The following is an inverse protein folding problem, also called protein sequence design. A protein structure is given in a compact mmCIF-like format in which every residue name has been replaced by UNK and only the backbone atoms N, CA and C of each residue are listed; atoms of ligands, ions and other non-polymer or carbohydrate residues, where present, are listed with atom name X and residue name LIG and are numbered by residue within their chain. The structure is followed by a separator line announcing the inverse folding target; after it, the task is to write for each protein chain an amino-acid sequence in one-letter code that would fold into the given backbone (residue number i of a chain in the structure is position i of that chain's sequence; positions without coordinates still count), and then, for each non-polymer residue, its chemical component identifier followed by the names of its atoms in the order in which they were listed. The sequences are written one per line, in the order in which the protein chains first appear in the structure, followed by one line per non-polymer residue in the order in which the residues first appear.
data_IF_380263761739
#
_entry.id   IF_380263761739
#
_cell.length_a   1.000
_cell.length_b   1.000
_cell.length_c   1.000
_cell.angle_alpha   90.00
_cell.angle_beta   90.00
_cell.angle_gamma   90.00
#
_symmetry.space_group_name_H-M   'P 1'
#
loop_
_entity.id
_entity.type
_entity.pdbx_description
1 polymer ?
#
# COMPACT_ATOMS: atom_id res chain seq x y z
N UNK A 1 12.04 4.74 -2.56
CA UNK A 1 11.16 5.59 -3.18
C UNK A 1 10.88 6.92 -3.00
N UNK A 2 10.89 7.13 -4.36
CA UNK A 2 10.60 8.45 -4.64
C UNK A 2 9.54 9.33 -3.86
N UNK A 3 9.88 10.24 -3.84
CA UNK A 3 8.39 11.80 -2.94
C UNK A 3 7.21 11.36 -4.02
N UNK A 4 7.48 11.69 -5.51
CA UNK A 4 6.33 11.30 -5.95
C UNK A 4 5.42 9.80 -5.98
N UNK A 5 6.31 8.99 -5.86
CA UNK A 5 5.54 7.60 -4.89
C UNK A 5 5.00 7.23 -4.07
N UNK A 6 5.82 7.96 -3.43
CA UNK A 6 4.68 8.11 -1.57
C UNK A 6 3.44 8.86 -1.66
N UNK A 7 3.42 10.05 -3.22
CA UNK A 7 2.34 10.58 -3.01
C UNK A 7 1.24 9.70 -3.76
N UNK A 8 1.77 8.72 -4.85
CA UNK A 8 0.92 8.25 -5.14
C UNK A 8 -0.10 6.51 -4.33
N UNK A 9 0.99 6.15 -3.24
CA UNK A 9 0.20 5.87 -1.91
C UNK A 9 -0.73 6.46 -1.17
N UNK A 10 -0.04 7.39 -1.12
CA UNK A 10 -1.31 8.43 -0.12
C UNK A 10 -2.80 8.81 -1.24
N UNK A 11 -2.62 8.78 -2.41
CA UNK A 11 -3.79 8.86 -3.21
C UNK A 11 -4.36 7.39 -3.44
N UNK A 12 -4.32 6.47 -3.19
CA UNK A 12 -4.82 5.30 -3.51
C UNK A 12 -5.52 5.06 -1.71
N UNK A 13 -4.43 5.17 -0.75
CA UNK A 13 -5.21 4.96 0.42
C UNK A 13 -6.34 6.14 0.84
N UNK A 14 -6.57 7.83 0.17
CA UNK A 14 -7.54 8.45 -0.24
C UNK A 14 -8.69 7.73 -0.88
N UNK A 15 -7.76 7.40 -2.10
CA UNK A 15 -9.64 7.10 -2.97
C UNK A 15 -10.48 5.97 -2.13
N UNK A 16 -9.54 4.97 -1.59
CA UNK A 16 -10.67 3.74 -0.79
C UNK A 16 -10.65 4.46 0.42
N UNK A 17 -10.65 5.26 0.92
CA UNK A 17 -11.06 6.08 2.52
C UNK A 17 -12.54 6.88 1.74
N UNK A 18 -12.76 6.89 0.30
CA UNK A 18 -13.45 7.83 -0.21
C UNK A 18 -14.82 7.23 -0.53
N UNK A 19 -14.57 5.42 -0.95
CA UNK A 19 -15.09 4.97 -1.85
C UNK A 19 -16.09 4.04 -0.55
N UNK A 20 -15.32 4.15 1.00
CA UNK A 20 -15.77 3.35 1.99
C UNK A 20 -16.73 4.15 2.15
N UNK A 21 -17.98 3.16 2.21
CA UNK A 21 -19.42 3.49 2.97
C UNK A 21 -19.36 3.91 4.31
N UNK A 22 -18.83 3.08 5.45
CA UNK A 22 -18.26 4.03 6.27
C UNK A 22 -17.50 5.34 6.89
N UNK A 23 -17.23 5.66 5.73
CA UNK A 23 -16.83 6.90 5.56
C UNK A 23 -17.54 7.81 5.08
N UNK A 24 -18.18 7.41 3.65
CA UNK A 24 -19.51 8.21 2.92
C UNK A 24 -20.10 8.96 3.50
N UNK A 25 -20.32 9.15 4.96
CA UNK A 25 -21.23 10.01 5.67
C UNK A 25 -20.28 11.37 5.65
N UNK A 26 -20.26 12.07 4.85
CA UNK A 26 -19.88 13.79 4.76
C UNK A 26 -18.78 14.32 5.82
N UNK A 27 -17.87 15.16 5.13
CA UNK A 27 -17.21 16.28 5.59
C UNK A 27 -16.16 16.25 6.52
N UNK A 28 -15.60 14.69 7.00
CA UNK A 28 -15.02 14.05 7.90
C UNK A 28 -13.61 13.77 6.64
N UNK A 29 -13.73 12.91 5.98
CA UNK A 29 -12.98 12.56 4.52
C UNK A 29 -12.09 14.25 4.70
N UNK A 30 -12.66 15.16 4.16
CA UNK A 30 -12.32 16.78 3.61
C UNK A 30 -11.26 17.03 4.76
N UNK A 31 -12.21 17.38 6.11
CA UNK A 31 -11.00 17.66 7.38
C UNK A 31 -9.98 16.68 7.53
N UNK A 32 -9.88 14.99 7.75
CA UNK A 32 -8.91 14.41 7.20
C UNK A 32 -7.61 14.97 6.57
N UNK A 33 -8.10 15.44 5.27
CA UNK A 33 -6.52 15.69 4.79
C UNK A 33 -5.99 17.17 4.80
N UNK A 34 -7.23 18.43 5.24
CA UNK A 34 -7.06 19.70 5.65
C UNK A 34 -6.06 19.25 6.99
N UNK A 35 -6.54 18.13 7.79
CA UNK A 35 -6.09 18.33 9.09
C UNK A 35 -4.16 17.46 8.58
N UNK A 36 -4.12 16.86 8.15
CA UNK A 36 -2.74 15.78 7.60
C UNK A 36 -2.11 16.97 6.76
N UNK A 37 -2.71 18.23 5.79
CA UNK A 37 -1.84 19.18 5.78
C UNK A 37 -1.32 20.72 6.87
N UNK A 38 -2.23 20.22 7.69
CA UNK A 38 -2.25 21.79 8.65
C UNK A 38 -0.95 21.10 9.85
N UNK A 39 -1.22 19.60 10.25
CA UNK A 39 -0.18 18.45 10.99
C UNK A 39 1.09 18.98 10.25
N UNK A 40 1.13 18.39 9.35
CA UNK A 40 2.49 17.91 8.40
C UNK A 40 3.26 19.50 7.80
N UNK A 41 2.59 20.75 8.06
CA UNK A 41 3.00 21.71 8.49
C UNK A 41 3.39 22.74 9.46
N UNK A 42 2.96 22.12 10.57
CA UNK A 42 3.33 22.25 11.86
C UNK A 42 4.54 21.37 12.53
N UNK A 43 4.01 20.29 12.40
CA UNK A 43 4.90 19.08 13.29
C UNK A 43 5.50 17.68 12.12
N UNK A 44 6.70 18.21 11.74
CA UNK A 44 7.59 16.94 10.76
C UNK A 44 7.59 15.80 11.33
N UNK A 45 7.07 15.62 12.56
CA UNK A 45 7.04 13.80 13.15
C UNK A 45 5.64 13.37 12.78
N UNK A 46 4.86 14.07 12.43
CA UNK A 46 3.77 13.36 11.62
C UNK A 46 3.90 12.75 10.28
N UNK A 47 4.46 14.14 9.52
CA UNK A 47 5.12 13.61 8.21
C UNK A 47 6.04 12.43 8.09
N UNK A 48 6.68 12.45 9.16
CA UNK A 48 7.69 10.96 9.13
C UNK A 48 7.58 9.67 9.60
N UNK A 49 6.26 10.18 10.29
CA UNK A 49 5.48 9.01 10.67
C UNK A 49 4.31 8.36 9.73
N UNK A 50 4.08 9.17 9.28
CA UNK A 50 3.05 8.73 7.44
C UNK A 50 3.96 8.47 7.06
N UNK A 51 4.43 8.63 6.32
CA UNK A 51 5.49 8.01 5.23
C UNK A 51 6.06 6.83 5.62
N UNK A 52 6.59 6.52 6.88
CA UNK A 52 7.09 5.14 7.58
C UNK A 52 5.72 4.50 7.40
N UNK A 53 4.59 5.16 7.40
CA UNK A 53 3.38 3.71 7.62
C UNK A 53 2.99 3.23 6.22
N UNK A 54 3.14 4.47 4.88
CA UNK A 54 2.70 3.93 3.63
C UNK A 54 4.15 3.59 3.31
N UNK A 55 5.05 3.21 3.37
CA UNK A 55 5.98 2.34 3.26
C UNK A 55 6.03 1.04 4.04
N UNK A 56 6.00 0.98 4.90
CA UNK A 56 5.73 -0.41 5.74
C UNK A 56 3.97 -0.82 4.62
N UNK A 57 3.71 -0.46 5.00
CA UNK A 57 2.06 -0.95 4.21
C UNK A 57 2.31 -1.54 2.69
N UNK A 58 3.05 -0.40 2.04
CA UNK A 58 3.17 -0.83 0.49
C UNK A 58 3.92 -2.00 0.67
N UNK A 59 5.65 -2.00 1.17
CA UNK A 59 6.26 -3.24 1.28
C UNK A 59 5.74 -4.67 1.95
N UNK A 60 4.87 -4.65 2.72
CA UNK A 60 4.53 -5.42 3.65
C UNK A 60 3.55 -6.46 2.58
N UNK A 61 2.51 -5.39 2.22
CA UNK A 61 1.13 -5.88 1.25
C UNK A 61 2.07 -6.40 0.06
N UNK A 62 2.79 -5.67 -0.94
CA UNK A 62 3.21 -6.19 -1.74
C UNK A 62 4.38 -8.27 -1.59
N UNK A 63 5.03 -7.93 -0.31
CA UNK A 63 5.79 -9.26 0.29
C UNK A 63 4.63 -10.18 0.37
N UNK A 64 3.41 -9.96 1.00
CA UNK A 64 2.17 -11.08 1.08
C UNK A 64 1.40 -11.41 0.22
N UNK A 65 1.52 -10.44 -0.85
CA UNK A 65 1.28 -11.45 -2.30
C UNK A 65 2.06 -12.31 -2.92
N UNK A 66 3.17 -11.72 -2.57
CA UNK A 66 4.44 -12.21 -3.48
C UNK A 66 4.67 -13.86 -2.59
N UNK A 67 4.78 -14.08 -1.66
CA UNK A 67 4.81 -15.21 -0.77
C UNK A 67 3.35 -16.03 -0.86
N UNK A 68 2.18 -15.70 -1.06
CA UNK A 68 1.30 -16.38 -1.70
C UNK A 68 0.89 -16.85 -3.06
N UNK A 69 1.45 -16.16 -4.01
CA UNK A 69 1.79 -16.66 -5.26
C UNK A 69 2.85 -17.76 -5.61
N UNK A 70 4.01 -17.71 -4.63
CA UNK A 70 5.14 -18.67 -4.30
C UNK A 70 4.44 -19.73 -3.73
N UNK A 71 3.83 -19.76 -3.09
CA UNK A 71 3.08 -21.02 -2.37
C UNK A 71 2.32 -21.72 -3.05
N UNK A 72 1.36 -20.76 -4.00
CA UNK A 72 0.56 -21.55 -5.11
C UNK A 72 1.57 -21.98 -6.12
N UNK A 73 2.23 -21.86 -6.49
CA UNK A 73 3.25 -22.24 -7.11
C UNK A 73 3.65 -23.35 -7.08
N UNK A 74 4.01 -23.15 -6.27
CA UNK A 74 4.72 -24.76 -5.02
C UNK A 74 3.64 -25.56 -5.21
N UNK A 75 2.77 -25.15 -4.65
CA UNK A 75 1.64 -26.32 -4.95
C UNK A 75 0.88 -26.94 -5.67
N UNK A 76 1.27 -26.13 -6.99
CA UNK A 76 1.05 -26.73 -8.67
C UNK A 76 2.02 -27.52 -9.23
N UNK A 77 3.32 -27.28 -8.42
CA UNK A 77 4.79 -28.30 -8.97
C UNK A 77 4.88 -29.72 -8.49
N UNK A 78 5.43 -30.01 -9.22
CA UNK A 78 5.99 -31.70 -8.66
C UNK A 78 6.86 -31.15 -8.10
N UNK A 79 8.17 -31.14 -7.58
CA UNK A 79 9.27 -30.60 -7.26
C UNK A 79 10.57 -32.42 -7.58
N UNK A 80 11.73 -32.03 -7.37
CA UNK A 80 12.52 -33.60 -7.49
C UNK A 80 13.81 -32.52 -6.84
N UNK A 81 14.85 -32.98 -5.85
CA UNK A 81 15.86 -32.85 -4.95
C UNK A 81 16.95 -33.61 -5.68
N UNK A 82 17.93 -32.68 -6.35
CA UNK A 82 18.74 -32.61 -6.84
C UNK A 82 20.61 -31.85 -6.16
N UNK A 83 21.41 -32.40 -5.47
CA UNK A 83 22.17 -31.67 -5.21
C UNK A 83 22.15 -31.04 -4.04
N UNK A 84 20.75 -31.40 -2.84
CA UNK A 84 20.46 -30.18 -1.93
C UNK A 84 19.39 -29.09 -2.84
N UNK A 85 19.42 -29.05 -3.97
CA UNK A 85 18.44 -28.00 -4.47
C UNK A 85 17.09 -28.45 -4.80
N UNK A 86 15.95 -27.58 -4.51
CA UNK A 86 14.93 -27.93 -4.93
C UNK A 86 14.84 -27.66 -6.52
N UNK A 87 14.06 -28.43 -7.34
CA UNK A 87 13.83 -28.20 -8.62
C UNK A 87 11.86 -28.21 -8.78
N UNK A 88 11.66 -27.54 -9.68
CA UNK A 88 9.76 -27.20 -9.61
C UNK A 88 9.47 -27.74 -10.95
N UNK A 89 9.07 -28.15 -11.01
CA UNK A 89 8.51 -28.82 -12.33
C UNK A 89 6.70 -28.50 -12.62
N UNK A 90 6.56 -27.92 -13.95
CA UNK A 90 7.10 -27.35 -14.75
C UNK A 90 8.17 -26.90 -14.78
N UNK A 91 9.43 -26.51 -15.59
CA UNK A 91 10.38 -25.69 -15.32
C UNK A 91 10.39 -24.16 -15.23
N UNK A 92 9.23 -23.76 -16.07
CA UNK A 92 8.17 -22.03 -15.67
C UNK A 92 8.49 -21.99 -13.93
N UNK A 93 7.91 -22.76 -13.38
CA UNK A 93 7.09 -22.44 -12.40
C UNK A 93 8.71 -22.64 -11.14
N UNK A 94 9.82 -22.98 -11.48
CA UNK A 94 11.09 -22.91 -10.77
C UNK A 94 11.56 -21.44 -11.00
N UNK A 95 11.23 -20.87 -12.24
CA UNK A 95 12.04 -19.76 -12.76
C UNK A 95 11.31 -18.66 -12.00
N UNK A 96 9.33 -19.10 -11.97
CA UNK A 96 8.59 -18.07 -11.28
C UNK A 96 9.02 -18.14 -9.85
N UNK A 97 9.25 -18.80 -9.25
CA UNK A 97 9.31 -19.40 -7.48
C UNK A 97 10.60 -18.48 -7.44
N UNK A 98 11.49 -18.43 -8.25
CA UNK A 98 13.30 -17.97 -7.64
C UNK A 98 12.75 -16.43 -7.90
N UNK A 99 12.38 -15.92 -8.96
CA UNK A 99 11.97 -14.35 -9.35
C UNK A 99 10.91 -13.81 -8.12
N UNK A 100 9.99 -14.64 -7.43
CA UNK A 100 9.05 -14.43 -6.65
C UNK A 100 10.08 -13.87 -5.19
N UNK A 101 10.83 -15.09 -4.88
CA UNK A 101 12.31 -15.41 -3.94
C UNK A 101 12.56 -14.64 -3.60
N UNK A 102 13.54 -13.79 -5.30
CA UNK A 102 14.29 -12.19 -4.78
C UNK A 102 13.12 -11.59 -4.95
N UNK A 103 12.23 -11.05 -4.82
CA UNK A 103 11.58 -9.86 -4.52
C UNK A 103 11.18 -10.09 -3.12
N UNK A 104 10.54 -11.03 -2.70
CA UNK A 104 10.39 -11.14 -0.95
C UNK A 104 11.32 -10.81 -0.58
N UNK A 105 12.50 -11.63 -0.76
CA UNK A 105 14.11 -10.82 0.04
C UNK A 105 14.41 -9.77 -0.32
N UNK A 106 14.06 -8.95 -1.40
CA UNK A 106 14.86 -7.46 -1.44
C UNK A 106 13.22 -6.82 -0.48
N UNK A 107 12.26 -7.17 -0.48
CA UNK A 107 10.93 -6.44 0.39
C UNK A 107 11.13 -6.69 1.67
N UNK A 108 11.94 -7.77 2.26
CA UNK A 108 12.05 -7.82 3.45
C UNK A 108 13.39 -6.81 3.58
N UNK A 109 14.12 -6.86 3.22
CA UNK A 109 15.34 -5.44 3.30
C UNK A 109 14.80 -4.69 3.01
N UNK A 110 13.67 -4.05 2.38
CA UNK A 110 13.13 -2.48 2.41
C UNK A 110 12.38 -2.73 4.00
N UNK A 111 11.75 -3.49 4.46
CA UNK A 111 11.08 -3.38 5.76
C UNK A 111 11.78 -3.75 6.72
N UNK A 112 12.94 -4.10 6.78
CA UNK A 112 14.18 -4.07 7.87
C UNK A 112 14.69 -2.53 7.80
N UNK A 113 14.68 -2.03 6.78
CA UNK A 113 15.30 -0.63 6.50
C UNK A 113 14.19 0.48 7.15
N UNK A 114 12.96 0.35 6.69
CA UNK A 114 11.55 1.19 7.05
C UNK A 114 11.81 1.66 8.87
N UNK A 115 11.95 2.67 8.92
CA UNK A 115 11.82 3.20 10.55
C UNK A 115 13.76 2.89 11.51
N UNK A 116 14.47 2.66 10.52
CA UNK A 116 15.80 2.64 11.17
C UNK A 116 16.59 4.16 11.58
N UNK A 117 16.70 4.89 12.20
CA UNK A 117 17.02 6.16 12.74
C UNK A 117 17.84 6.76 11.29
N UNK A 118 18.13 6.48 10.26
CA UNK A 118 19.43 6.99 9.44
C UNK A 118 18.97 6.55 7.96
N UNK A 119 17.72 6.94 7.44
CA UNK A 119 17.50 7.72 6.09
C UNK A 119 17.76 9.17 6.27
N UNK A 120 19.04 9.62 5.99
CA UNK A 120 19.57 10.97 5.82
C UNK A 120 18.88 11.71 4.87
N UNK A 121 18.21 11.13 3.81
CA UNK A 121 17.23 12.08 2.51
C UNK A 121 15.57 12.04 3.93
N UNK A 122 15.32 12.64 4.54
CA UNK A 122 13.77 13.08 5.03
C UNK A 122 13.68 13.48 3.52
N UNK A 123 13.07 12.26 2.94
CA UNK A 123 12.06 12.46 2.15
C UNK A 123 10.57 13.00 2.72
N UNK A 124 10.22 14.07 2.24
CA UNK A 124 9.26 15.07 2.92
C UNK A 124 7.53 14.63 1.71
N UNK A 125 6.74 14.19 2.03
CA UNK A 125 5.36 14.37 1.18
C UNK A 125 5.33 16.04 0.47
N UNK A 126 5.32 16.30 -0.50
CA UNK A 126 5.05 17.69 -1.13
C UNK A 126 3.94 18.03 -0.65
N UNK A 127 4.02 19.45 0.10
CA UNK A 127 3.01 19.70 0.92
C UNK A 127 2.09 20.18 -0.56
N UNK A 128 2.66 21.14 -1.11
CA UNK A 128 2.23 21.91 -2.83
C UNK A 128 1.01 20.40 -3.36
N UNK A 129 1.52 19.57 -3.32
CA UNK A 129 0.56 18.57 -4.16
C UNK A 129 -0.10 18.07 -2.97
N UNK A 130 -0.06 17.57 -1.68
CA UNK A 130 -1.38 17.50 -1.10
C UNK A 130 -2.26 18.42 -0.69
N UNK A 131 -1.76 19.18 -1.61
CA UNK A 131 -2.86 20.89 -0.93
C UNK A 131 -3.62 20.87 -2.39
N UNK A 132 -2.86 20.15 -3.42
CA UNK A 132 -3.42 20.04 -4.65
C UNK A 132 -4.59 19.35 -4.68
N UNK A 133 -4.45 17.96 -3.77
CA UNK A 133 -5.46 16.72 -3.90
C UNK A 133 -6.60 17.45 -3.19
N UNK A 134 -6.48 18.09 -2.05
CA UNK A 134 -7.74 19.21 -1.28
C UNK A 134 -8.14 19.59 -2.36
N UNK A 135 -7.68 20.52 -2.72
CA UNK A 135 -8.23 21.62 -4.03
C UNK A 135 -9.24 20.46 -5.19
N UNK A 136 -8.28 19.71 -5.86
CA UNK A 136 -9.21 18.79 -6.75
C UNK A 136 -10.31 17.86 -5.84
N UNK A 137 -10.40 17.79 -4.62
CA UNK A 137 -11.36 17.13 -3.70
C UNK A 137 -12.53 17.84 -3.38
N UNK A 138 -12.04 19.00 -2.99
CA UNK A 138 -13.20 20.15 -2.72
C UNK A 138 -13.92 20.67 -3.75
N UNK A 139 -13.56 20.40 -5.19
CA UNK A 139 -13.74 20.96 -6.35
C UNK A 139 -14.94 19.96 -6.99
N UNK A 140 -14.90 18.86 -6.63
CA UNK A 140 -15.15 17.74 -7.22
C UNK A 140 -16.73 17.46 -6.64
N UNK A 141 -17.82 18.25 -7.19
CA UNK A 141 -19.29 18.21 -7.04
C UNK A 141 -19.25 16.69 -8.13
N UNK A 142 -19.33 15.53 -7.45
CA UNK A 142 -19.42 13.98 -8.55
C UNK A 142 -19.50 14.22 -9.75
N UNK A 143 -18.37 14.62 -10.14
CA UNK A 143 -17.56 14.34 -11.35
C UNK A 143 -16.97 12.97 -11.31
N UNK A 144 -16.72 12.04 -11.90
CA UNK A 144 -15.97 10.70 -12.07
C UNK A 144 -14.70 11.39 -12.49
N UNK A 145 -13.63 10.67 -11.74
CA UNK A 145 -12.60 11.18 -11.99
C UNK A 145 -11.05 10.45 -12.96
N UNK A 146 -11.12 11.63 -14.19
CA UNK A 146 -10.26 10.91 -15.54
C UNK A 146 -8.98 10.26 -14.74
N UNK A 147 -8.29 10.51 -13.76
CA UNK A 147 -6.64 10.01 -12.90
C UNK A 147 -6.91 9.05 -12.36
N UNK A 148 -8.28 8.68 -11.96
CA UNK A 148 -8.23 6.82 -11.44
C UNK A 148 -7.36 6.11 -11.75
N UNK A 149 -7.17 5.87 -13.36
CA UNK A 149 -6.68 4.90 -14.37
C UNK A 149 -4.64 5.63 -14.16
N UNK A 150 -4.86 6.22 -13.82
CA UNK A 150 -3.64 7.14 -13.78
C UNK A 150 -2.55 6.91 -12.54
N UNK A 151 -3.51 7.01 -11.26
CA UNK A 151 -2.72 6.19 -10.21
C UNK A 151 -2.73 4.81 -9.84
N UNK A 152 -3.42 3.99 -10.17
CA UNK A 152 -3.74 2.67 -10.14
C UNK A 152 -2.67 1.85 -11.11
N UNK A 153 -2.58 2.46 -12.88
CA UNK A 153 -1.13 2.66 -13.82
C UNK A 153 0.17 2.40 -13.33
N UNK A 154 0.36 3.21 -12.02
CA UNK A 154 1.80 4.39 -11.36
C UNK A 154 2.04 3.45 -10.89
N UNK A 155 0.75 2.88 -9.96
CA UNK A 155 1.10 1.66 -8.49
C UNK A 155 1.52 0.35 -9.00
N UNK A 156 0.73 -0.02 -10.22
CA UNK A 156 0.98 -1.32 -10.68
C UNK A 156 2.69 -1.44 -11.13
N UNK A 157 2.68 -0.56 -12.20
CA UNK A 157 4.20 -0.27 -12.61
C UNK A 157 5.16 0.03 -11.77
N UNK A 158 5.14 0.52 -10.30
CA UNK A 158 6.69 0.15 -9.54
C UNK A 158 6.10 -0.85 -8.92
N UNK A 159 5.07 -1.91 -8.55
CA UNK A 159 5.28 -2.76 -8.03
C UNK A 159 5.62 -4.09 -8.54
N UNK A 160 5.22 -4.01 -9.92
CA UNK A 160 5.37 -4.91 -11.46
C UNK A 160 6.85 -5.02 -11.32
N UNK A 161 7.54 -3.88 -11.28
CA UNK A 161 9.20 -3.50 -11.41
C UNK A 161 10.10 -5.35 -10.89
N UNK A 162 10.60 -5.27 -11.90
CA UNK A 162 11.80 -6.46 -11.77
C UNK A 162 10.69 -7.42 -11.32
N UNK A 163 9.42 -7.79 -11.10
CA UNK A 163 9.02 -9.08 -11.22
C UNK A 163 8.10 -9.40 -12.21
N UNK A 164 8.78 -10.15 -13.50
CA UNK A 164 8.00 -10.59 -14.52
C UNK A 164 7.71 -11.89 -13.97
N UNK A 165 5.98 -11.93 -13.58
CA UNK A 165 5.48 -13.38 -12.81
C UNK A 165 3.90 -13.61 -13.28
N UNK A 166 3.32 -13.89 -14.02
CA UNK A 166 1.99 -13.80 -14.40
C UNK A 166 0.73 -13.51 -13.23
N UNK A 167 1.20 -14.67 -12.21
CA UNK A 167 0.28 -15.04 -11.30
C UNK A 167 0.78 -14.03 -9.88
N UNK A 168 1.90 -13.46 -9.94
CA UNK A 168 1.62 -12.03 -8.96
C UNK A 168 1.20 -10.99 -9.63
N UNK A 169 1.20 -10.27 -11.09
CA UNK A 169 0.36 -9.44 -11.85
C UNK A 169 -1.05 -9.67 -11.73
N UNK A 170 -1.60 -10.97 -12.00
CA UNK A 170 -3.24 -10.87 -11.88
C UNK A 170 -3.29 -10.77 -9.90
N UNK A 171 -2.65 -11.39 -9.28
CA UNK A 171 -2.63 -11.09 -7.76
C UNK A 171 -2.73 -9.86 -7.03
N UNK A 172 -1.83 -9.08 -7.68
CA UNK A 172 -1.61 -7.42 -7.53
C UNK A 172 -2.72 -7.21 -7.96
N UNK A 173 -3.95 -7.30 -8.56
CA UNK A 173 -5.14 -6.49 -9.18
C UNK A 173 -6.63 -7.02 -8.83
N UNK A 174 -6.19 -8.12 -7.95
CA UNK A 174 -6.97 -8.98 -7.16
C UNK A 174 -7.81 -8.07 -6.47
N UNK A 175 -9.36 -8.14 -6.66
CA UNK A 175 -10.27 -6.59 -6.06
C UNK A 175 -10.61 -6.58 -4.47
N UNK A 176 -10.56 -8.02 -4.61
CA UNK A 176 -10.82 -8.06 -2.98
C UNK A 176 -9.70 -8.47 -1.72
N UNK A 177 -8.39 -8.65 -2.26
CA UNK A 177 -7.43 -8.98 -1.80
C UNK A 177 -6.04 -8.76 -2.68
N UNK A 178 -6.04 -7.90 -3.71
CA UNK A 178 -4.94 -7.04 -3.70
C UNK A 178 -4.17 -6.27 -3.78
N UNK A 179 -3.43 -5.28 -4.43
CA UNK A 179 -2.61 -4.53 -3.25
C UNK A 179 -2.85 -3.42 -3.10
N UNK A 180 -4.12 -2.89 -3.69
CA UNK A 180 -4.47 -1.59 -3.36
C UNK A 180 -5.11 -1.90 -2.08
N UNK A 181 -6.04 -3.27 -1.68
CA UNK A 181 -7.11 -3.25 -0.65
C UNK A 181 -6.01 -3.47 0.50
N UNK A 182 -5.24 -4.41 0.42
CA UNK A 182 -3.66 -5.03 1.33
C UNK A 182 -3.04 -3.56 1.83
N UNK A 183 -2.50 -2.97 0.88
CA UNK A 183 -2.21 -1.52 1.42
C UNK A 183 -3.33 -0.46 1.98
N UNK A 184 -4.34 -0.35 1.49
CA UNK A 184 -5.37 0.41 2.75
C UNK A 184 -5.64 -0.56 4.09
N UNK A 185 -6.12 -1.51 4.37
CA UNK A 185 -5.95 -2.82 5.41
C UNK A 185 -5.22 -2.30 6.49
N UNK A 186 -3.72 -2.54 5.93
CA UNK A 186 -2.69 -2.64 6.60
C UNK A 186 -2.09 -1.19 7.09
N UNK A 187 -2.58 -0.07 6.25
CA UNK A 187 -2.59 1.36 6.85
C UNK A 187 -3.37 1.35 7.97
N UNK A 188 -4.13 1.49 7.99
CA UNK A 188 -5.27 2.15 9.06
C UNK A 188 -4.67 1.19 10.17
N UNK A 189 -4.23 -0.03 10.26
CA UNK A 189 -3.80 -1.10 11.43
C UNK A 189 -2.41 -0.07 11.75
N UNK A 190 -1.73 0.15 10.59
CA UNK A 190 -0.12 0.67 11.25
C UNK A 190 -0.42 2.30 11.82
N UNK A 191 -1.50 2.92 11.32
CA UNK A 191 -1.93 4.12 12.18
C UNK A 191 -2.29 4.24 13.20
N UNK A 192 -3.07 2.92 13.85
CA UNK A 192 -4.01 2.80 15.03
C UNK A 192 -2.73 3.44 16.02
N UNK A 193 -1.62 2.73 15.85
CA UNK A 193 -0.44 2.43 17.20
C UNK A 193 -0.09 4.17 16.94
N UNK A 194 -0.34 4.81 16.27
CA UNK A 194 0.18 5.98 15.97
C UNK A 194 -0.32 6.81 16.29
N UNK A 195 -0.86 7.62 17.43
CA UNK A 195 -1.45 8.34 18.27
C UNK A 195 -2.07 9.69 17.53
N UNK A 196 -1.03 10.31 16.68
CA UNK A 196 -1.77 11.87 15.89
C UNK A 196 -2.00 11.43 14.42
N UNK A 197 -1.49 10.42 13.89
CA UNK A 197 -1.85 9.53 12.59
C UNK A 197 -3.31 8.96 13.24
N UNK A 198 -3.42 8.54 14.01
CA UNK A 198 -4.86 7.59 14.34
C UNK A 198 -6.00 8.84 14.73
N UNK A 199 -5.87 9.51 15.26
CA UNK A 199 -6.58 10.79 15.79
C UNK A 199 -6.89 11.58 14.10
N UNK A 200 -6.23 11.64 12.95
CA UNK A 200 -6.15 11.77 11.97
C UNK A 200 -7.45 11.45 10.67
N UNK A 201 -6.62 10.50 10.49
CA UNK A 201 -7.22 9.12 10.19
C UNK A 201 -8.88 8.31 10.57
N UNK A 202 -8.84 8.79 12.11
CA UNK A 202 -9.77 7.82 12.64
C UNK A 202 -9.68 6.64 12.79
N UNK A 203 -8.64 5.91 12.52
CA UNK A 203 -8.44 4.26 12.29
C UNK A 203 -8.98 3.43 13.14
N UNK A 204 -9.04 3.41 14.41
CA UNK A 204 -9.06 2.87 15.69
C UNK A 204 -11.03 2.29 15.42
N UNK A 205 -11.75 3.77 15.33
CA UNK A 205 -13.01 3.75 14.74
C UNK A 205 -13.54 3.34 13.65
N UNK A 206 -12.99 3.34 12.63
CA UNK A 206 -13.35 2.71 10.90
C UNK A 206 -13.12 1.48 11.54
N UNK A 207 -11.73 1.03 11.85
CA UNK A 207 -11.69 -0.45 12.10
C UNK A 207 -12.76 -1.69 12.96
N UNK A 208 -13.10 -0.80 14.03
CA UNK A 208 -14.55 -0.99 14.94
C UNK A 208 -15.51 -1.29 14.25
N UNK A 209 -16.22 -0.08 13.20
CA UNK A 209 -17.27 0.02 12.29
C UNK A 209 -17.52 -1.11 11.19
N UNK A 210 -15.87 -1.32 10.67
CA UNK A 210 -15.77 -1.90 9.27
C UNK A 210 -15.89 -3.64 10.37
N UNK A 211 -15.30 -3.85 11.48
CA UNK A 211 -15.57 -5.89 12.01
C UNK A 211 -16.92 -5.78 12.36
N UNK A 212 -17.73 -4.31 12.41
CA UNK A 212 -19.14 -4.80 12.87
C UNK A 212 -20.36 -4.94 11.65
N UNK A 213 -19.94 -4.10 10.82
CA UNK A 213 -20.33 -4.58 9.64
C UNK A 213 -20.11 -5.82 8.94
N UNK A 214 -18.95 -6.45 9.24
CA UNK A 214 -18.11 -7.67 8.11
C UNK A 214 -18.94 -8.87 9.07
N UNK A 215 -19.87 -8.82 10.57
CA UNK A 215 -20.45 -9.26 11.81
C UNK A 215 -22.12 -9.54 10.73
N UNK A 216 -22.87 -9.24 10.02
CA UNK A 216 -23.75 -8.49 9.99
C UNK A 216 -24.22 -8.72 8.18
#
# INVERSE_FOLDING_TARGET
MNEDFLFVLLKVIWQDLIEDVAYDSTKQNWQVLQTVIDENKHNKQVNQSLIIALNKCFYSSSKIIAERCREELIKKSTFIQYRGAKIYSPPQNDTDIRNLEQKIKFLEKQLKQTGKKHSNNQSFLILNQVEELVKQSSQSEYKYYPEEKDIDDKLFAEVEKDCDVDIYKTALRDDENGLRKQIFNGFLIEVESLEQLNRIFNARTYLILKQIRNKF
#
